data_IF_065289078375
#
_entry.id   IF_065289078375
#
_cell.length_a   1.000
_cell.length_b   1.000
_cell.length_c   1.000
_cell.angle_alpha   90.00
_cell.angle_beta   90.00
_cell.angle_gamma   90.00
#
_symmetry.space_group_name_H-M   'P 1'
#
loop_
_entity.id
_entity.type
_entity.pdbx_description
1 polymer ?
#
# COMPACT_ATOMS: atom_id res chain seq x y z
N UNK A 1 -18.21 -11.35 5.22
CA UNK A 1 -18.11 -9.54 5.61
C UNK A 1 -16.78 -9.22 5.69
N UNK A 2 -16.18 -8.62 5.15
CA UNK A 2 -14.83 -7.90 5.47
C UNK A 2 -15.11 -7.67 7.06
N UNK A 3 -13.92 -8.08 8.18
CA UNK A 3 -13.93 -7.38 8.82
C UNK A 3 -14.16 -5.89 8.83
N UNK A 4 -15.22 -4.67 9.76
CA UNK A 4 -15.06 -3.75 9.24
C UNK A 4 -14.19 -2.63 9.81
N UNK A 5 -13.06 -3.20 10.03
CA UNK A 5 -11.89 -2.16 10.61
C UNK A 5 -10.41 -2.06 9.73
N UNK A 6 -10.44 -2.47 8.71
CA UNK A 6 -9.43 -2.88 7.70
C UNK A 6 -9.16 -1.77 6.60
N UNK A 7 -8.66 -0.45 6.31
CA UNK A 7 -8.30 0.02 5.32
C UNK A 7 -7.60 -0.14 4.16
N UNK A 8 -8.11 -0.14 3.20
CA UNK A 8 -6.79 -0.65 2.03
C UNK A 8 -6.87 0.73 0.82
N UNK A 9 -5.61 0.94 0.77
CA UNK A 9 -4.95 1.73 -0.31
C UNK A 9 -4.27 1.15 -1.08
N UNK A 10 -5.14 1.97 -2.37
CA UNK A 10 -4.18 1.31 -3.56
C UNK A 10 -3.24 2.68 -4.36
N UNK A 11 -2.22 2.49 -4.11
CA UNK A 11 -1.44 3.51 -4.91
C UNK A 11 -1.08 3.50 -5.96
N UNK A 12 -1.53 4.23 -6.75
CA UNK A 12 -1.09 4.68 -8.38
C UNK A 12 -0.20 5.60 -8.67
N UNK A 13 0.37 5.16 -10.20
CA UNK A 13 1.61 6.20 -10.72
C UNK A 13 1.19 5.98 -12.22
N UNK A 14 1.61 7.31 -12.95
CA UNK A 14 1.92 7.09 -14.45
C UNK A 14 0.26 7.51 -14.60
N UNK A 15 0.49 6.35 -15.73
CA UNK A 15 -1.34 5.79 -16.86
C UNK A 15 -1.68 5.61 -15.92
N UNK A 16 -1.92 4.72 -14.76
CA UNK A 16 -3.09 4.70 -13.57
C UNK A 16 -3.19 5.64 -12.72
N UNK A 17 -3.32 6.92 -13.18
CA UNK A 17 -3.63 8.05 -12.36
C UNK A 17 -4.99 8.39 -12.85
N UNK A 18 -5.65 8.59 -12.37
CA UNK A 18 -7.20 8.84 -12.14
C UNK A 18 -8.06 7.75 -11.89
N UNK A 19 -7.14 6.53 -11.50
CA UNK A 19 -8.22 5.16 -11.51
C UNK A 19 -9.14 5.89 -10.08
N UNK A 20 -10.56 5.50 -10.40
CA UNK A 20 -11.43 5.73 -9.30
C UNK A 20 -11.62 4.53 -7.93
N UNK A 21 -11.75 5.40 -6.86
CA UNK A 21 -12.10 4.65 -5.46
C UNK A 21 -12.99 3.68 -5.75
N UNK A 22 -13.46 2.81 -4.88
CA UNK A 22 -14.62 1.68 -4.97
C UNK A 22 -14.68 1.84 -3.45
N UNK A 23 -16.18 1.20 -2.76
CA UNK A 23 -16.15 1.24 -1.45
C UNK A 23 -15.30 0.23 -0.95
N UNK A 24 -14.64 0.63 0.27
CA UNK A 24 -13.74 -0.35 1.12
C UNK A 24 -12.27 -0.09 0.42
N UNK A 25 -11.92 0.71 -0.86
CA UNK A 25 -10.65 0.86 -1.09
C UNK A 25 -10.52 2.19 -1.43
N UNK A 26 -10.00 3.04 -1.14
CA UNK A 26 -9.10 4.44 -0.96
C UNK A 26 -7.51 4.41 -2.21
N UNK A 27 -7.99 5.13 -3.16
CA UNK A 27 -6.80 5.23 -4.31
C UNK A 27 -6.09 6.65 -4.41
N UNK A 28 -4.39 6.42 -3.90
CA UNK A 28 -3.67 7.18 -3.94
C UNK A 28 -2.87 7.54 -4.84
N UNK A 29 -3.15 8.92 -5.75
CA UNK A 29 -1.66 8.88 -7.09
C UNK A 29 -1.00 9.23 -6.39
N UNK A 30 0.30 8.51 -6.86
CA UNK A 30 1.68 9.17 -6.74
C UNK A 30 1.94 10.33 -7.82
N UNK A 31 2.29 11.54 -7.37
CA UNK A 31 2.84 12.99 -8.53
C UNK A 31 4.31 12.33 -9.15
N UNK A 32 5.06 11.12 -8.28
CA UNK A 32 6.09 11.03 -8.71
C UNK A 32 6.29 8.95 -8.76
N UNK A 33 6.91 8.88 -7.78
CA UNK A 33 7.30 7.42 -7.36
C UNK A 33 6.32 6.93 -6.44
N UNK A 34 5.46 6.00 -7.21
CA UNK A 34 4.20 4.44 -6.29
C UNK A 34 5.23 4.37 -4.70
N UNK A 35 6.41 4.14 -4.91
CA UNK A 35 6.99 3.62 -3.69
C UNK A 35 7.77 4.29 -3.01
N UNK A 36 7.54 5.75 -3.03
CA UNK A 36 8.08 7.10 -2.11
C UNK A 36 6.78 7.40 -1.40
N UNK A 37 5.78 6.66 -2.22
CA UNK A 37 4.15 7.19 -1.54
C UNK A 37 3.64 6.07 -0.78
N UNK A 38 3.90 4.64 -0.83
CA UNK A 38 4.05 3.92 0.19
C UNK A 38 4.72 3.99 1.26
N UNK A 39 6.05 4.50 1.34
CA UNK A 39 7.07 4.45 2.27
C UNK A 39 6.20 6.14 3.62
N UNK A 40 5.57 7.24 2.44
CA UNK A 40 5.19 8.23 3.05
C UNK A 40 3.84 7.49 3.99
N UNK A 41 3.11 6.79 3.55
CA UNK A 41 1.41 6.43 3.92
C UNK A 41 2.12 5.65 4.88
N UNK A 42 3.75 4.40 4.99
CA UNK A 42 3.79 3.81 5.58
C UNK A 42 3.96 4.52 7.22
N UNK A 43 5.13 5.67 6.82
CA UNK A 43 5.22 6.31 7.69
C UNK A 43 4.17 7.33 8.69
N UNK A 44 3.56 7.45 7.83
CA UNK A 44 2.17 8.24 8.53
C UNK A 44 1.14 7.39 9.33
N UNK A 45 1.02 5.99 9.41
CA UNK A 45 0.55 4.98 10.19
C UNK A 45 0.74 4.40 10.58
N UNK A 46 2.50 4.70 10.87
CA UNK A 46 3.57 4.08 12.23
C UNK A 46 2.71 3.42 13.83
N UNK A 47 1.74 3.96 13.82
CA UNK A 47 1.17 3.89 15.21
C UNK A 47 0.20 2.79 14.99
N UNK A 48 -0.14 2.79 14.28
CA UNK A 48 -1.24 1.02 13.64
C UNK A 48 -0.65 -0.01 13.13
N UNK A 49 -1.40 -1.40 13.00
CA UNK A 49 -0.61 -2.35 12.53
C UNK A 49 -0.78 -2.00 10.93
N UNK A 50 0.14 -2.17 10.05
CA UNK A 50 0.08 -1.89 8.54
C UNK A 50 0.74 -3.22 7.60
N UNK A 51 0.12 -3.50 6.61
CA UNK A 51 0.90 -3.90 5.83
C UNK A 51 1.06 -3.73 3.90
N UNK A 52 2.20 -3.73 4.12
CA UNK A 52 2.94 -3.37 2.70
C UNK A 52 2.43 -4.56 1.82
N UNK A 53 2.16 -4.59 0.78
CA UNK A 53 1.65 -5.55 -0.43
C UNK A 53 2.75 -5.07 -1.85
N UNK A 54 3.78 -6.01 -1.69
CA UNK A 54 5.23 -5.85 -2.91
C UNK A 54 5.72 -6.72 -3.01
N UNK A 55 6.15 -6.98 -4.34
CA UNK A 55 7.34 -8.18 -4.50
C UNK A 55 8.73 -7.52 -4.49
N UNK A 56 8.83 -6.35 -4.35
CA UNK A 56 10.24 -5.23 -4.28
C UNK A 56 10.43 -5.07 -2.89
N UNK A 57 12.15 -5.64 -3.05
CA UNK A 57 13.05 -6.13 -1.52
C UNK A 57 13.25 -4.80 -1.31
N UNK A 58 13.80 -3.90 -2.30
CA UNK A 58 14.39 -2.13 -2.06
C UNK A 58 13.29 -1.70 -0.94
N UNK A 59 11.93 -1.72 -1.61
CA UNK A 59 10.92 -1.34 -0.91
C UNK A 59 10.22 -1.85 0.73
N UNK A 60 10.59 -3.22 0.32
CA UNK A 60 10.53 -3.87 1.76
C UNK A 60 11.17 -3.19 2.95
N UNK A 61 13.08 -3.01 2.66
CA UNK A 61 13.87 -2.75 3.61
C UNK A 61 13.58 -1.23 3.88
N UNK A 62 13.19 -0.15 3.08
CA UNK A 62 12.78 1.04 3.36
C UNK A 62 11.66 1.55 4.03
N UNK A 63 10.66 0.34 3.84
CA UNK A 63 9.18 0.30 5.09
C UNK A 63 9.65 -0.49 6.08
N UNK A 64 10.03 -1.08 6.33
CA UNK A 64 10.56 -1.95 7.78
C UNK A 64 10.99 -1.02 9.39
N UNK A 65 11.40 0.20 8.28
CA UNK A 65 11.55 1.34 9.94
C UNK A 65 10.47 1.66 10.52
N UNK A 66 9.24 1.73 9.73
CA UNK A 66 8.09 2.01 10.19
C UNK A 66 7.39 1.04 10.94
N UNK A 67 7.78 -0.11 11.07
CA UNK A 67 7.04 -1.36 12.19
C UNK A 67 6.05 -2.21 11.03
N UNK A 68 5.95 -2.13 9.86
CA UNK A 68 5.29 -2.35 8.92
C UNK A 68 5.58 -3.56 8.56
N UNK A 69 4.71 -4.69 8.66
CA UNK A 69 4.72 -5.87 7.82
C UNK A 69 4.56 -5.90 6.14
N UNK A 70 5.24 -6.94 5.37
CA UNK A 70 5.02 -6.91 4.06
C UNK A 70 4.64 -8.14 3.66
N UNK A 71 4.06 -8.45 2.85
CA UNK A 71 3.46 -9.32 2.32
C UNK A 71 3.47 -9.16 0.42
N UNK A 72 3.53 -10.44 -0.27
CA UNK A 72 4.24 -10.57 -1.80
C UNK A 72 2.45 -10.66 -2.15
N UNK A 73 2.54 -10.19 -3.67
CA UNK A 73 1.54 -10.21 -4.20
C UNK A 73 0.60 -11.02 -4.54
N UNK A 74 1.14 -12.81 -4.46
CA UNK A 74 0.28 -13.54 -4.59
C UNK A 74 -0.31 -13.75 -3.34
N UNK A 75 -0.72 -12.83 -2.17
CA UNK A 75 -0.83 -13.23 -1.09
C UNK A 75 -2.82 -13.04 -1.18
N UNK A 76 -2.16 -11.43 -2.08
CA UNK A 76 -4.09 -10.87 -2.10
C UNK A 76 -4.33 -11.43 -3.56
N UNK A 77 -3.89 -12.15 -4.65
CA UNK A 77 -4.50 -12.32 -6.19
C UNK A 77 -3.51 -13.92 -6.19
N UNK A 78 -4.38 -14.99 -5.31
CA UNK A 78 -3.47 -16.73 -5.88
C UNK A 78 -3.61 -16.88 -7.37
N UNK A 79 -2.90 -17.43 -7.89
CA UNK A 79 -3.00 -17.65 -9.80
C UNK A 79 -3.98 -18.66 -9.83
#
# INVERSE_FOLDING_TARGET
ERDAGEEVVLVVEGAAQGVESVPGVRVESASGSGDDLIVELAAAHADRPCTVVTADRALRERVRAYGVTCAGPRTVRPA
#
